data_IF_678199309999
#
_entry.id   IF_678199309999
#
_cell.length_a   1.000
_cell.length_b   1.000
_cell.length_c   1.000
_cell.angle_alpha   90.00
_cell.angle_beta   90.00
_cell.angle_gamma   90.00
#
_symmetry.space_group_name_H-M   'P 1'
#
loop_
_entity.id
_entity.type
_entity.pdbx_description
1 polymer ?
#
# COMPACT_ATOMS: atom_id res chain seq x y z
N UNK A 1 -26.26 -8.51 8.33
CA UNK A 1 -24.64 -7.82 8.99
C UNK A 1 -24.43 -8.31 7.61
N UNK A 2 -23.47 -7.17 6.15
CA UNK A 2 -22.85 -7.38 5.40
C UNK A 2 -21.44 -8.08 5.68
N UNK A 3 -21.24 -9.51 5.25
CA UNK A 3 -19.70 -10.27 5.55
C UNK A 3 -18.73 -8.47 4.78
N UNK A 4 -17.90 -8.18 5.63
CA UNK A 4 -17.07 -7.93 4.46
C UNK A 4 -16.25 -8.73 3.43
N UNK A 5 -16.35 -9.19 2.35
CA UNK A 5 -15.83 -10.11 1.67
C UNK A 5 -14.61 -9.03 0.82
N UNK A 6 -13.44 -9.10 1.19
CA UNK A 6 -12.35 -8.31 0.65
C UNK A 6 -12.17 -8.75 -0.97
N UNK A 7 -12.26 -8.33 -2.11
CA UNK A 7 -12.40 -8.88 -3.44
C UNK A 7 -10.36 -9.52 -3.39
N UNK A 8 -9.63 -9.51 -3.09
CA UNK A 8 -8.59 -9.90 -2.96
C UNK A 8 -8.40 -11.33 -2.34
N UNK A 9 -9.38 -11.02 -1.01
CA UNK A 9 -9.56 -12.69 -0.67
C UNK A 9 -10.50 -13.67 -1.63
N UNK A 10 -11.21 -13.43 -2.37
CA UNK A 10 -11.85 -14.10 -3.60
C UNK A 10 -11.05 -14.88 -4.43
N UNK A 11 -10.04 -14.23 -4.83
CA UNK A 11 -9.13 -14.28 -5.92
C UNK A 11 -7.81 -14.49 -5.18
N UNK A 12 -7.21 -15.36 -4.45
CA UNK A 12 -5.97 -16.09 -4.11
C UNK A 12 -5.79 -17.03 -4.42
N UNK A 13 -4.70 -17.15 -4.86
CA UNK A 13 -3.95 -18.54 -5.31
C UNK A 13 -4.36 -19.22 -4.64
N UNK A 14 -4.87 -21.18 -5.62
CA UNK A 14 -4.48 -22.24 -5.00
C UNK A 14 -4.35 -22.54 -3.95
N UNK A 15 -4.21 -23.34 -2.98
CA UNK A 15 -3.26 -24.23 -2.07
C UNK A 15 -2.20 -24.79 -2.32
N UNK A 16 -0.92 -24.34 -2.47
CA UNK A 16 -0.11 -25.30 -2.55
C UNK A 16 0.95 -25.70 -1.34
N UNK A 17 1.33 -26.55 -1.44
CA UNK A 17 2.33 -27.17 0.04
C UNK A 17 3.72 -27.17 -0.32
N UNK A 18 4.13 -26.77 -1.46
CA UNK A 18 5.72 -26.61 -1.32
C UNK A 18 6.00 -24.60 -1.84
N UNK A 19 5.53 -24.05 -0.97
CA UNK A 19 5.76 -23.13 -0.78
C UNK A 19 6.90 -22.78 0.35
N UNK A 20 8.08 -21.95 0.31
CA UNK A 20 8.94 -21.47 1.46
C UNK A 20 8.61 -20.16 1.87
N UNK A 21 8.42 -20.04 3.17
CA UNK A 21 8.18 -18.77 3.61
C UNK A 21 9.04 -17.71 3.83
N UNK A 22 8.66 -16.43 3.52
CA UNK A 22 10.54 -16.17 3.99
C UNK A 22 10.41 -14.94 5.21
N UNK A 23 11.43 -14.43 6.07
CA UNK A 23 10.89 -13.98 6.99
C UNK A 23 12.27 -12.77 6.39
N UNK A 24 12.26 -11.59 7.59
CA UNK A 24 12.44 -9.87 7.39
C UNK A 24 14.03 -10.44 7.26
N UNK A 25 14.88 -9.78 6.12
CA UNK A 25 16.52 -10.20 6.30
C UNK A 25 16.88 -11.65 5.44
N UNK A 26 15.75 -12.30 5.48
CA UNK A 26 16.19 -13.63 4.35
C UNK A 26 16.97 -13.53 3.20
N UNK A 27 18.24 -14.06 3.18
CA UNK A 27 19.32 -13.93 2.09
C UNK A 27 18.99 -15.05 0.81
N UNK A 28 18.73 -14.65 -0.12
CA UNK A 28 18.23 -15.43 -1.44
C UNK A 28 19.25 -15.20 -2.60
N UNK A 29 19.26 -16.32 -3.14
CA UNK A 29 20.19 -16.59 -4.45
C UNK A 29 19.59 -17.13 -5.39
N UNK A 30 19.10 -16.40 -6.81
CA UNK A 30 18.74 -16.50 -8.10
C UNK A 30 19.57 -16.20 -8.97
N UNK A 31 19.77 -17.15 -10.07
CA UNK A 31 20.04 -16.61 -11.01
C UNK A 31 21.55 -15.56 -11.13
N UNK A 32 22.89 -16.12 -10.15
CA UNK A 32 23.43 -15.55 -10.00
C UNK A 32 23.39 -14.38 -9.08
N UNK A 33 22.44 -13.60 -8.54
CA UNK A 33 22.27 -12.46 -7.86
C UNK A 33 22.09 -12.53 -6.46
N UNK A 34 22.64 -11.84 -5.81
CA UNK A 34 22.04 -12.12 -4.43
C UNK A 34 21.15 -10.84 -3.70
N UNK A 35 20.24 -11.58 -3.21
CA UNK A 35 18.65 -11.13 -2.55
C UNK A 35 18.59 -10.93 -1.46
N UNK A 36 18.44 -9.65 -0.44
CA UNK A 36 17.55 -9.42 1.02
C UNK A 36 16.41 -9.76 0.63
N UNK A 37 15.62 -10.27 1.26
CA UNK A 37 13.69 -10.09 1.67
C UNK A 37 13.74 -9.27 3.19
N UNK A 38 13.28 -7.95 2.19
CA UNK A 38 12.46 -6.99 3.47
C UNK A 38 10.95 -6.85 3.25
N UNK A 39 10.84 -7.26 4.86
CA UNK A 39 9.61 -7.65 5.49
C UNK A 39 8.70 -5.72 4.80
N UNK A 40 7.97 -5.74 4.04
CA UNK A 40 7.12 -4.24 3.70
C UNK A 40 5.78 -4.43 4.09
N UNK A 41 4.72 -5.01 5.04
CA UNK A 41 3.56 -4.69 4.96
C UNK A 41 3.02 -3.30 4.96
N UNK A 42 1.65 -3.83 4.78
CA UNK A 42 0.72 -2.65 4.86
C UNK A 42 -0.30 -2.39 3.38
N UNK A 43 0.31 -2.53 2.18
CA UNK A 43 -0.20 -2.94 0.67
C UNK A 43 -0.75 -4.12 0.87
N UNK A 44 -0.09 -5.41 1.40
CA UNK A 44 -0.85 -6.71 1.97
C UNK A 44 0.15 -7.44 3.34
N UNK A 45 -0.52 -8.03 4.13
CA UNK A 45 0.74 -8.01 5.75
C UNK A 45 1.44 -9.28 4.89
N UNK A 46 1.88 -9.67 4.11
CA UNK A 46 2.70 -10.53 3.45
C UNK A 46 3.55 -9.78 2.53
N UNK A 47 3.64 -8.55 1.95
CA UNK A 47 4.57 -7.84 1.21
C UNK A 47 5.98 -8.01 1.48
N UNK A 48 6.48 -8.40 0.57
CA UNK A 48 8.09 -8.02 0.73
C UNK A 48 8.43 -6.87 -0.93
N UNK A 49 9.97 -6.82 -0.23
CA UNK A 49 10.41 -6.27 -1.44
C UNK A 49 11.67 -7.05 -1.03
N UNK A 50 12.56 -6.97 -2.69
CA UNK A 50 13.64 -7.77 -2.69
C UNK A 50 14.74 -6.58 -3.25
N UNK A 51 15.55 -6.77 -2.37
CA UNK A 51 16.65 -6.15 -2.45
C UNK A 51 17.97 -6.30 -3.29
N UNK A 52 18.78 -5.87 -4.34
CA UNK A 52 20.10 -6.88 -4.72
C UNK A 52 20.89 -5.70 -4.48
N UNK A 53 22.24 -5.91 -3.48
CA UNK A 53 22.76 -4.25 -3.31
C UNK A 53 24.06 -4.43 -4.11
N UNK A 54 23.72 -5.06 -4.95
CA UNK A 54 25.86 -5.05 -5.89
C UNK A 54 25.17 -4.87 -6.88
N UNK A 55 23.92 -5.29 -7.78
CA UNK A 55 23.51 -4.56 -9.09
C UNK A 55 22.87 -3.33 -8.62
N UNK A 56 21.91 -3.09 -6.91
CA UNK A 56 21.53 -1.97 -7.36
C UNK A 56 19.85 -1.96 -7.66
N UNK A 57 19.59 -2.96 -7.50
CA UNK A 57 18.21 -3.45 -7.95
C UNK A 57 17.39 -3.58 -6.79
N UNK A 58 16.03 -2.39 -6.64
CA UNK A 58 15.29 -2.99 -6.06
C UNK A 58 13.61 -3.33 -6.50
N UNK A 59 13.04 -4.52 -6.31
CA UNK A 59 11.99 -5.17 -6.64
C UNK A 59 11.30 -4.54 -5.83
N UNK A 60 10.55 -3.54 -5.75
CA UNK A 60 9.29 -2.90 -5.02
C UNK A 60 8.07 -3.50 -4.47
N UNK A 61 7.47 -4.50 -5.76
CA UNK A 61 6.49 -4.53 -5.71
C UNK A 61 5.37 -3.80 -5.77
N UNK A 62 4.32 -3.91 -4.75
CA UNK A 62 3.07 -2.61 -5.05
C UNK A 62 3.43 -1.66 -3.86
N UNK A 63 4.75 -1.76 -3.06
CA UNK A 63 4.56 -1.37 -2.07
C UNK A 63 5.65 0.58 -2.35
N UNK A 64 5.98 0.57 -3.48
CA UNK A 64 6.49 1.47 -4.33
C UNK A 64 5.90 1.74 -5.89
N UNK A 65 5.12 2.40 -6.29
CA UNK A 65 4.77 2.58 -7.27
C UNK A 65 4.84 4.33 -7.07
N UNK A 66 5.51 4.47 -8.91
CA UNK A 66 6.04 5.61 -8.89
C UNK A 66 4.84 6.77 -9.56
N UNK A 67 3.75 6.52 -10.17
CA UNK A 67 3.37 7.11 -10.77
C UNK A 67 1.20 7.02 -10.25
N UNK A 68 1.26 5.96 -9.56
CA UNK A 68 0.05 5.91 -8.38
C UNK A 68 0.13 5.63 -7.03
N UNK A 69 -0.26 5.86 -6.04
CA UNK A 69 -0.08 5.17 -4.79
C UNK A 69 -0.63 4.07 -4.65
N UNK A 70 0.05 3.23 -3.88
CA UNK A 70 -0.38 2.22 -3.43
C UNK A 70 -1.90 2.19 -2.96
N UNK A 71 -2.42 0.92 -3.02
CA UNK A 71 -4.45 0.92 -2.24
C UNK A 71 -4.01 0.36 -0.70
N UNK A 72 -3.99 0.81 -0.07
CA UNK A 72 -3.94 0.71 1.55
C UNK A 72 -5.29 0.38 1.90
N UNK A 73 -5.19 -1.18 2.73
CA UNK A 73 -7.18 -1.32 3.05
C UNK A 73 -6.51 -2.15 4.41
N UNK A 74 -7.94 -2.13 5.02
CA UNK A 74 -8.06 -2.75 6.37
C UNK A 74 -8.13 -4.24 5.83
N UNK A 75 -6.67 -4.95 6.37
CA UNK A 75 -7.00 -6.48 6.29
C UNK A 75 -7.55 -6.89 7.86
N UNK A 76 -7.98 -8.23 7.79
CA UNK A 76 -7.92 -8.98 8.82
C UNK A 76 -7.10 -9.18 9.59
N UNK A 77 -7.62 -9.45 11.05
CA UNK A 77 -6.19 -9.30 12.02
C UNK A 77 -4.96 -8.32 11.51
N UNK A 78 -4.78 -6.83 11.06
CA UNK A 78 -4.01 -6.23 10.93
C UNK A 78 -5.04 -4.63 11.70
N UNK A 79 -3.93 -4.53 12.87
CA UNK A 79 -4.63 -3.48 13.21
C UNK A 79 -4.14 -1.64 12.56
N UNK A 80 -3.27 -2.14 11.86
CA UNK A 80 -3.19 -0.55 11.34
C UNK A 80 -2.16 -0.77 10.03
N UNK A 81 -2.98 -0.94 9.28
CA UNK A 81 -2.19 -1.28 7.44
C UNK A 81 -1.29 0.00 7.12
N UNK A 82 -2.29 1.34 7.26
CA UNK A 82 -1.03 2.70 7.03
C UNK A 82 -0.39 2.82 7.84
N UNK A 83 -0.84 2.60 9.29
CA UNK A 83 0.74 2.77 10.43
C UNK A 83 2.36 1.96 9.33
N UNK A 84 1.42 0.63 9.42
CA UNK A 84 2.92 -0.40 8.70
C UNK A 84 3.14 -0.20 7.45
N UNK A 85 2.31 0.81 6.41
CA UNK A 85 2.95 0.72 5.48
C UNK A 85 3.72 2.31 5.50
N UNK A 86 3.73 3.11 6.32
CA UNK A 86 4.40 4.15 6.74
C UNK A 86 5.85 4.01 7.09
N UNK A 87 5.80 2.66 8.37
CA UNK A 87 6.84 2.13 8.46
C UNK A 87 7.73 1.65 7.46
N UNK A 88 7.37 0.61 6.52
CA UNK A 88 8.16 0.16 5.68
C UNK A 88 8.47 1.16 4.11
N UNK A 89 7.90 2.16 4.60
CA UNK A 89 8.02 2.88 3.37
C UNK A 89 9.66 3.56 4.31
N UNK A 90 10.49 3.62 5.31
CA UNK A 90 11.70 4.13 6.28
C UNK A 90 12.75 2.88 5.40
N UNK A 91 12.13 1.56 5.27
CA UNK A 91 12.96 0.92 5.37
C UNK A 91 14.07 0.67 4.03
N UNK A 92 13.05 1.29 3.35
CA UNK A 92 13.67 1.19 1.68
C UNK A 92 14.11 2.52 1.56
N UNK A 93 13.46 3.79 1.93
CA UNK A 93 14.00 5.13 1.93
C UNK A 93 15.55 5.44 1.46
N UNK A 94 16.26 5.00 2.18
CA UNK A 94 17.95 4.98 2.18
C UNK A 94 18.55 4.13 1.17
N UNK A 95 18.16 3.05 0.81
CA UNK A 95 18.44 2.03 0.63
C UNK A 95 19.33 2.74 -1.20
N UNK A 96 20.58 2.04 -1.72
CA UNK A 96 21.02 2.65 -2.37
C UNK A 96 20.36 1.59 -3.95
N UNK A 97 19.45 2.10 -4.31
CA UNK A 97 18.86 1.54 -5.31
C UNK A 97 18.16 2.14 -6.61
N UNK A 98 19.42 2.56 -7.36
CA UNK A 98 19.15 3.17 -8.32
C UNK A 98 18.42 2.68 -9.82
N UNK A 99 18.20 1.42 -9.61
CA UNK A 99 17.56 0.70 -10.76
C UNK A 99 16.43 0.04 -9.69
N UNK A 100 15.23 0.60 -9.75
CA UNK A 100 14.06 -0.03 -9.16
C UNK A 100 12.83 -0.55 -9.78
N UNK A 101 12.25 -1.46 -9.45
CA UNK A 101 11.38 -2.34 -10.11
C UNK A 101 9.88 -2.56 -9.54
N UNK A 102 9.41 -1.56 -9.90
CA UNK A 102 7.43 -1.55 -9.28
C UNK A 102 6.38 -2.71 -9.94
N UNK A 103 5.97 -3.01 -9.46
CA UNK A 103 4.69 -4.51 -10.68
C UNK A 103 4.07 -3.64 -10.88
N UNK A 104 3.60 -2.11 -11.10
CA UNK A 104 2.74 -1.16 -11.81
C UNK A 104 3.45 -0.21 -12.76
N UNK A 105 3.28 0.68 -13.73
CA UNK A 105 3.55 1.77 -14.10
C UNK A 105 5.40 1.62 -14.02
N UNK A 106 5.52 3.08 -15.13
CA UNK A 106 6.95 3.05 -15.13
C UNK A 106 7.72 4.02 -14.13
N UNK A 107 8.82 3.86 -13.68
CA UNK A 107 9.43 5.00 -13.11
C UNK A 107 9.92 6.07 -13.46
N UNK A 108 10.34 6.81 -12.27
CA UNK A 108 10.12 8.45 -12.57
C UNK A 108 10.64 9.09 -11.16
N UNK A 109 11.97 9.36 -11.08
CA UNK A 109 12.84 9.88 -9.95
C UNK A 109 13.18 8.83 -9.69
N UNK A 110 13.69 9.22 -8.14
CA UNK A 110 14.44 7.88 -7.00
C UNK A 110 13.21 7.46 -5.87
N UNK A 111 13.98 6.42 -5.36
CA UNK A 111 12.69 6.17 -4.23
C UNK A 111 12.62 6.69 -3.11
N UNK A 112 13.90 7.33 -2.91
CA UNK A 112 13.79 8.70 -1.59
C UNK A 112 12.93 10.01 -1.91
N UNK A 113 12.50 10.61 -3.17
CA UNK A 113 12.19 11.40 -3.64
C UNK A 113 10.31 10.82 -3.59
N UNK A 114 10.32 9.67 -4.25
CA UNK A 114 8.85 8.83 -3.75
C UNK A 114 8.31 8.58 -2.74
N UNK A 115 9.51 7.78 -2.13
CA UNK A 115 8.81 7.55 -1.12
C UNK A 115 8.61 9.09 0.33
N UNK A 116 9.18 10.12 -0.02
CA UNK A 116 8.67 11.30 0.48
C UNK A 116 7.38 12.25 -0.28
N UNK A 117 7.26 11.77 -1.22
CA UNK A 117 5.34 12.14 -2.13
C UNK A 117 4.59 11.13 -1.24
N UNK A 118 4.96 9.89 -1.32
CA UNK A 118 3.76 8.90 -0.45
C UNK A 118 3.52 9.45 0.92
N UNK A 119 4.85 9.88 1.42
CA UNK A 119 4.46 9.90 3.15
C UNK A 119 3.52 11.45 2.52
N UNK A 120 3.64 12.49 2.16
CA UNK A 120 3.08 14.14 1.85
C UNK A 120 1.48 13.65 1.46
N UNK A 121 1.29 12.35 0.55
CA UNK A 121 -0.03 11.89 0.12
C UNK A 121 -0.57 11.33 1.49
N UNK A 122 -0.44 10.56 1.92
CA UNK A 122 -0.68 10.10 3.36
C UNK A 122 -1.05 10.97 4.03
N UNK A 123 -0.59 11.96 4.47
CA UNK A 123 -0.70 13.24 5.63
C UNK A 123 -1.45 13.56 5.52
N UNK A 124 -1.49 14.20 3.85
CA UNK A 124 -3.07 15.39 3.60
C UNK A 124 -3.92 14.31 3.28
N UNK A 125 -4.22 12.96 2.92
CA UNK A 125 -5.41 12.38 3.26
C UNK A 125 -6.21 12.26 4.83
N UNK A 126 -4.75 11.80 5.75
CA UNK A 126 -5.58 11.77 7.19
C UNK A 126 -5.97 12.99 7.50
N UNK A 127 -5.37 14.08 7.24
CA UNK A 127 -5.89 15.48 7.26
C UNK A 127 -6.93 16.31 7.24
N UNK A 128 -7.47 15.44 5.73
CA UNK A 128 -8.82 15.76 5.17
C UNK A 128 -9.63 14.97 5.72
N UNK A 129 -9.35 13.72 5.73
CA UNK A 129 -10.45 12.48 6.63
C UNK A 129 -10.63 13.43 8.04
N UNK A 130 -9.66 13.35 9.47
CA UNK A 130 -9.84 14.56 10.47
C UNK A 130 -10.36 15.92 10.29
N UNK A 131 -9.93 16.55 9.80
CA UNK A 131 -11.17 17.62 9.22
C UNK A 131 -12.30 17.17 8.89
N UNK A 132 -13.02 16.18 8.36
CA UNK A 132 -14.58 15.81 7.99
C UNK A 132 -15.08 15.22 9.46
N UNK A 133 -14.01 14.44 10.43
CA UNK A 133 -14.76 13.91 11.62
C UNK A 133 -15.27 14.85 12.62
N UNK A 134 -13.69 15.62 12.63
CA UNK A 134 -14.08 17.09 13.02
C UNK A 134 -15.11 17.95 13.07
N UNK A 135 -15.37 18.20 12.04
CA UNK A 135 -16.92 19.23 11.65
C UNK A 135 -17.83 18.48 11.67
N UNK A 136 -18.15 17.39 11.68
CA UNK A 136 -19.20 16.40 11.90
C UNK A 136 -18.67 14.96 12.29
N UNK A 137 -19.00 14.91 13.40
CA UNK A 137 -18.56 13.28 13.80
C UNK A 137 -19.81 12.73 14.27
N UNK A 138 -19.57 11.32 14.24
CA UNK A 138 -20.15 9.95 14.03
C UNK A 138 -20.57 9.91 13.00
N UNK A 139 -20.01 9.95 12.04
CA UNK A 139 -20.42 9.51 10.54
C UNK A 139 -19.39 8.20 9.76
N UNK A 140 -19.91 7.55 9.10
CA UNK A 140 -19.63 6.27 9.16
C UNK A 140 -18.18 6.22 8.24
N UNK A 141 -17.04 5.69 8.00
CA UNK A 141 -16.15 5.58 6.94
C UNK A 141 -16.93 5.41 5.55
N UNK A 142 -17.70 5.43 4.99
CA UNK A 142 -18.65 5.55 3.69
C UNK A 142 -19.34 7.09 3.64
N UNK A 143 -19.59 7.41 4.71
CA UNK A 143 -19.63 9.13 4.41
C UNK A 143 -18.93 10.26 4.53
N UNK A 144 -17.49 9.43 5.10
CA UNK A 144 -16.50 10.22 4.77
C UNK A 144 -15.65 10.13 3.88
N UNK A 145 -15.54 9.21 3.38
CA UNK A 145 -14.83 8.54 2.42
C UNK A 145 -15.98 9.64 0.80
N UNK A 146 -17.09 9.59 0.87
CA UNK A 146 -17.91 10.67 -0.17
C UNK A 146 -17.71 12.04 0.20
N UNK A 147 -17.50 12.36 1.55
CA UNK A 147 -16.92 13.95 1.16
C UNK A 147 -15.13 14.51 0.96
N UNK A 148 -14.49 13.08 1.22
CA UNK A 148 -13.33 13.23 0.65
C UNK A 148 -12.83 13.35 -0.70
N UNK A 149 -12.21 14.12 -1.11
CA UNK A 149 -11.53 14.66 -2.44
C UNK A 149 -10.87 13.61 -3.44
N UNK A 150 -11.35 13.01 -4.61
CA UNK A 150 -10.60 11.49 -5.40
C UNK A 150 -10.35 12.14 -7.04
N UNK A 151 -9.19 11.85 -6.68
CA UNK A 151 -8.49 12.14 -8.15
C UNK A 151 -8.85 11.26 -9.46
N UNK A 152 -10.15 10.93 -9.28
CA UNK A 152 -11.27 9.84 -10.57
C UNK A 152 -11.97 10.65 -11.52
N UNK A 153 -11.64 9.61 -12.55
CA UNK A 153 -12.61 10.30 -13.42
C UNK A 153 -14.48 10.12 -13.35
N UNK A 154 -15.17 10.38 -12.54
CA UNK A 154 -16.24 10.31 -12.19
C UNK A 154 -16.55 11.55 -11.74
N UNK A 155 -18.21 12.19 -11.76
CA UNK A 155 -18.44 13.71 -11.07
C UNK A 155 -18.69 13.54 -9.67
N UNK A 156 -19.26 12.59 -9.35
CA UNK A 156 -19.55 12.50 -8.00
C UNK A 156 -19.29 10.85 -7.76
N UNK A 157 -19.33 11.18 -5.76
CA UNK A 157 -19.45 9.92 -5.50
C UNK A 157 -20.29 9.34 -5.38
N UNK A 158 -21.21 9.36 -6.00
CA UNK A 158 -22.37 8.19 -6.64
C UNK A 158 -22.13 7.53 -7.85
N UNK A 159 -21.77 8.01 -9.10
CA UNK A 159 -20.95 7.39 -9.71
C UNK A 159 -19.42 6.93 -9.67
N UNK A 160 -19.09 7.00 -8.63
CA UNK A 160 -17.97 6.01 -8.33
C UNK A 160 -18.22 4.73 -8.49
N UNK A 161 -17.08 4.21 -9.31
CA UNK A 161 -17.10 2.61 -9.52
C UNK A 161 -17.04 1.86 -7.87
N UNK A 162 -18.00 0.41 -8.05
CA UNK A 162 -17.72 -0.05 -6.81
C UNK A 162 -16.84 -0.32 -6.20
N UNK A 163 -15.89 -0.99 -6.84
CA UNK A 163 -14.75 -1.58 -6.75
C UNK A 163 -13.70 -0.22 -5.96
N UNK A 164 -13.88 0.83 -6.93
CA UNK A 164 -13.18 2.21 -6.19
C UNK A 164 -13.60 2.57 -4.67
N UNK A 165 -15.18 2.83 -4.90
CA UNK A 165 -15.44 2.81 -3.22
C UNK A 165 -15.61 1.78 -2.36
N UNK A 166 -15.43 0.67 -2.37
CA UNK A 166 -14.62 -0.06 -1.74
C UNK A 166 -13.30 0.30 -1.38
N UNK A 167 -12.26 0.16 -2.37
CA UNK A 167 -11.05 1.14 -1.70
C UNK A 167 -10.71 2.40 -0.98
N UNK A 168 -11.56 3.07 -1.27
CA UNK A 168 -12.10 4.57 -0.47
C UNK A 168 -12.13 4.52 0.67
N UNK A 169 -13.37 3.32 0.84
CA UNK A 169 -13.77 2.90 2.32
C UNK A 169 -12.71 2.55 3.07
N UNK A 170 -11.71 1.43 2.37
CA UNK A 170 -11.07 0.62 2.93
C UNK A 170 -9.81 1.67 3.83
N UNK A 171 -9.46 2.77 2.67
CA UNK A 171 -8.64 3.65 3.51
C UNK A 171 -8.78 4.21 4.46
N UNK A 172 -10.07 4.84 4.42
CA UNK A 172 -10.50 5.43 5.63
C UNK A 172 -10.87 4.89 7.20
N UNK A 173 -10.68 3.56 6.66
CA UNK A 173 -11.07 2.68 8.04
C UNK A 173 -9.80 2.99 9.00
N UNK A 174 -8.47 2.50 8.08
CA UNK A 174 -7.29 2.52 8.32
C UNK A 174 -6.51 4.26 9.69
N UNK A 175 -7.16 5.35 8.40
CA UNK A 175 -7.47 6.69 8.90
C UNK A 175 -7.90 7.10 10.33
N UNK A 176 -8.72 6.31 11.11
CA UNK A 176 -9.30 6.24 12.02
C UNK A 176 -9.24 5.43 13.76
N UNK A 177 -7.74 4.88 13.23
CA UNK A 177 -7.84 4.45 14.31
C UNK A 177 -6.00 5.18 14.92
#
# INVERSE_FOLDING_TARGET
GLRRVNPAQTKGPEPFDGYTYLEDGDKLHYGGVDLEAIWTPGHTPGHFCLYAPTEGWLFSGDHILFTISPNICDWENVADSLGAYLESLGKVENLEAPHPFPSHRRVMGTIKERVKALREHHERRIAEALRIVTEKPGLTPYEIAGRMQWKIRSRNWEEFPLDQKLFAVGENVDNMD
#
